data_IF_012063994698
#
_entry.id   IF_012063994698
#
_cell.length_a   1.000
_cell.length_b   1.000
_cell.length_c   1.000
_cell.angle_alpha   90.00
_cell.angle_beta   90.00
_cell.angle_gamma   90.00
#
_symmetry.space_group_name_H-M   'P 1'
#
loop_
_entity.id
_entity.type
_entity.pdbx_description
1 polymer ?
#
# COMPACT_ATOMS: atom_id res chain seq x y z
N UNK A 1 7.19 8.44 10.69
CA UNK A 1 8.24 8.81 9.26
C UNK A 1 7.71 10.31 8.01
N UNK A 2 6.43 9.82 7.20
CA UNK A 2 5.76 10.95 6.51
C UNK A 2 6.63 11.99 6.78
N UNK A 3 6.14 12.50 8.06
CA UNK A 3 5.78 13.88 9.33
C UNK A 3 7.50 14.32 8.88
N UNK A 4 8.34 13.26 8.88
CA UNK A 4 10.31 13.92 8.55
C UNK A 4 9.98 14.56 7.45
N UNK A 5 9.97 13.16 6.16
CA UNK A 5 10.26 13.88 5.21
C UNK A 5 9.37 15.12 4.55
N UNK A 6 8.09 15.45 4.98
CA UNK A 6 7.06 16.82 5.08
C UNK A 6 8.26 17.85 5.73
N UNK A 7 8.61 17.63 6.94
CA UNK A 7 9.88 18.39 7.56
C UNK A 7 10.86 18.99 6.76
N UNK A 8 11.33 17.64 6.63
CA UNK A 8 12.96 18.07 5.23
C UNK A 8 12.56 18.52 4.14
N UNK A 9 11.10 18.87 3.71
CA UNK A 9 11.17 19.05 2.29
C UNK A 9 11.51 17.98 1.28
N UNK A 10 12.00 16.96 1.64
CA UNK A 10 12.46 15.74 0.79
C UNK A 10 12.26 14.12 1.23
N UNK A 11 12.60 13.47 0.57
CA UNK A 11 12.61 11.72 0.65
C UNK A 11 13.92 11.36 0.66
N UNK A 12 15.12 10.85 1.50
CA UNK A 12 16.18 10.40 1.64
C UNK A 12 15.91 8.80 0.43
N UNK A 13 17.66 8.63 0.02
CA UNK A 13 17.64 7.27 -0.96
C UNK A 13 16.88 5.84 -0.21
N UNK A 14 17.53 6.07 0.87
CA UNK A 14 17.61 5.01 2.23
C UNK A 14 17.16 5.39 3.58
N UNK A 15 15.81 4.60 4.18
CA UNK A 15 15.20 4.85 5.75
C UNK A 15 15.88 3.42 6.46
N UNK A 16 16.41 3.68 7.77
CA UNK A 16 17.48 2.76 8.31
C UNK A 16 16.26 2.74 9.18
N UNK A 17 15.51 1.53 9.47
CA UNK A 17 14.14 1.00 10.67
C UNK A 17 14.79 0.18 11.64
N UNK A 18 14.55 0.16 12.33
CA UNK A 18 14.52 -0.75 13.59
C UNK A 18 14.07 -1.34 13.80
N UNK A 19 13.80 -3.37 14.16
CA UNK A 19 13.53 -4.11 13.85
C UNK A 19 12.63 -4.33 14.98
N UNK A 20 11.38 -3.66 14.94
CA UNK A 20 10.54 -3.43 15.62
C UNK A 20 9.12 -4.12 14.94
N UNK A 21 8.85 -5.65 16.04
CA UNK A 21 8.04 -6.39 15.65
C UNK A 21 6.79 -6.27 14.90
N UNK A 22 6.45 -4.86 15.03
CA UNK A 22 5.31 -4.65 14.20
C UNK A 22 5.69 -3.94 12.15
N UNK A 23 6.98 -3.95 11.92
CA UNK A 23 7.10 -3.72 10.69
C UNK A 23 7.81 -5.09 10.02
N UNK A 24 7.99 -6.24 10.73
CA UNK A 24 8.94 -7.28 9.94
C UNK A 24 8.08 -8.74 10.20
N UNK A 25 7.15 -8.90 8.96
CA UNK A 25 6.78 -10.20 8.99
C UNK A 25 7.57 -11.85 9.41
N UNK A 26 8.78 -11.45 8.76
CA UNK A 26 9.89 -12.93 8.85
C UNK A 26 11.23 -12.15 8.81
N UNK A 27 11.87 -12.50 9.27
CA UNK A 27 13.30 -12.42 10.16
C UNK A 27 14.27 -13.81 9.86
N UNK A 28 14.87 -13.98 8.86
CA UNK A 28 15.79 -15.31 8.43
C UNK A 28 17.14 -15.31 9.35
N UNK A 29 17.28 -15.81 10.74
CA UNK A 29 18.72 -15.71 10.83
C UNK A 29 19.95 -15.97 10.61
N UNK A 30 19.67 -16.76 9.65
CA UNK A 30 20.92 -17.22 8.94
C UNK A 30 21.50 -16.81 7.82
N UNK A 31 20.12 -16.17 6.40
CA UNK A 31 20.58 -15.45 5.13
C UNK A 31 20.36 -14.06 5.52
N UNK A 32 20.16 -13.38 6.75
CA UNK A 32 20.05 -11.73 7.25
C UNK A 32 18.86 -11.07 5.75
N UNK A 33 17.86 -11.83 5.55
CA UNK A 33 16.44 -11.51 4.93
C UNK A 33 16.12 -10.70 5.87
N UNK A 34 15.25 -9.26 5.58
CA UNK A 34 14.20 -9.12 6.11
C UNK A 34 13.13 -8.74 5.84
N UNK A 35 11.64 -9.47 5.70
CA UNK A 35 10.74 -9.47 5.20
C UNK A 35 10.18 -8.57 5.83
N UNK A 36 9.83 -7.17 5.15
CA UNK A 36 8.59 -5.70 5.78
C UNK A 36 7.38 -6.28 5.44
N UNK A 37 6.61 -5.61 6.32
CA UNK A 37 5.13 -6.09 6.28
C UNK A 37 4.79 -5.05 4.90
N UNK A 38 3.74 -5.47 3.69
CA UNK A 38 3.48 -4.85 2.65
C UNK A 38 2.96 -3.69 2.64
N UNK A 39 2.56 -2.78 3.99
CA UNK A 39 2.37 -1.58 4.29
C UNK A 39 3.78 -1.10 4.06
N UNK A 40 4.41 -1.25 4.99
CA UNK A 40 6.32 -0.31 4.68
C UNK A 40 6.55 -0.55 3.33
N UNK A 41 6.70 -1.99 2.61
CA UNK A 41 6.65 -2.11 1.31
C UNK A 41 6.10 -1.42 -0.17
N UNK A 42 4.37 -0.61 0.46
CA UNK A 42 3.50 0.47 0.12
C UNK A 42 4.00 1.60 0.05
N UNK A 43 5.06 2.09 1.63
CA UNK A 43 5.07 3.38 1.91
C UNK A 43 6.43 3.61 1.02
N UNK A 44 7.71 2.74 1.17
CA UNK A 44 8.27 3.06 0.50
C UNK A 44 8.48 3.21 -1.01
N UNK A 45 7.59 2.55 -1.41
CA UNK A 45 7.45 2.55 -3.10
C UNK A 45 6.77 3.89 -3.70
N UNK A 46 5.48 4.37 -2.82
CA UNK A 46 4.57 5.64 -2.71
C UNK A 46 5.98 6.75 -2.49
N UNK A 47 6.90 6.84 -1.15
CA UNK A 47 7.71 7.87 -1.00
C UNK A 47 8.96 7.44 -2.11
N UNK A 48 9.27 6.21 -2.10
CA UNK A 48 10.85 5.96 -3.33
C UNK A 48 11.84 5.97 -2.81
N UNK A 49 11.37 5.59 -1.29
CA UNK A 49 12.93 5.20 -0.93
C UNK A 49 12.92 3.19 -0.62
N UNK A 50 14.46 3.13 -0.21
CA UNK A 50 14.42 1.84 0.21
C UNK A 50 14.85 1.74 1.74
N UNK A 51 14.04 1.08 1.87
CA UNK A 51 13.62 0.35 3.63
C UNK A 51 14.97 -0.77 3.96
N UNK A 52 16.02 -0.07 4.78
CA UNK A 52 17.22 -0.91 5.41
C UNK A 52 16.67 -1.48 6.41
N UNK A 53 16.90 -2.82 6.83
CA UNK A 53 16.49 -3.43 8.75
C UNK A 53 18.07 -3.07 9.29
N UNK A 54 18.55 -2.37 10.59
CA UNK A 54 18.99 -2.65 11.61
C UNK A 54 19.56 -4.28 11.46
N UNK A 55 20.84 -4.37 11.12
CA UNK A 55 21.71 -5.68 11.59
C UNK A 55 21.21 -5.74 12.73
N UNK A 56 21.14 -6.99 13.68
CA UNK A 56 20.97 -7.43 15.13
C UNK A 56 22.39 -7.27 15.12
N UNK A 57 22.62 -6.84 16.73
CA UNK A 57 23.86 -6.58 17.46
C UNK A 57 24.30 -5.17 16.86
N UNK A 58 23.96 -4.48 16.45
CA UNK A 58 25.05 -2.81 16.46
C UNK A 58 24.44 -2.13 17.57
N UNK A 59 24.58 -2.54 18.39
CA UNK A 59 24.94 -2.00 20.03
C UNK A 59 25.23 -0.26 19.81
N UNK A 60 25.92 -0.15 18.92
CA UNK A 60 26.96 1.29 18.88
C UNK A 60 25.58 2.34 18.35
N UNK A 61 24.74 1.95 17.45
CA UNK A 61 24.00 3.30 16.81
C UNK A 61 22.84 3.68 17.97
N UNK A 62 22.21 2.30 18.95
CA UNK A 62 21.05 2.08 19.68
C UNK A 62 21.65 3.46 20.78
N UNK A 63 23.01 3.20 21.30
CA UNK A 63 23.47 4.36 22.01
C UNK A 63 23.54 5.62 21.64
N UNK A 64 23.14 6.19 20.59
CA UNK A 64 23.61 7.56 20.16
C UNK A 64 21.77 7.84 20.16
N UNK A 65 21.15 7.47 19.75
CA UNK A 65 19.80 7.17 19.89
C UNK A 65 19.02 7.60 21.33
N UNK A 66 18.95 6.95 22.39
CA UNK A 66 19.31 7.06 23.59
C UNK A 66 19.57 8.30 24.34
N UNK A 67 20.83 8.75 23.65
CA UNK A 67 21.41 9.89 23.96
C UNK A 67 20.92 11.03 23.30
N UNK A 68 19.84 10.74 21.82
CA UNK A 68 19.41 11.95 21.20
C UNK A 68 18.03 12.63 22.75
N UNK A 69 17.13 11.37 22.53
CA UNK A 69 16.19 11.17 23.21
C UNK A 69 16.53 11.86 24.92
N UNK A 70 17.70 11.54 25.23
CA UNK A 70 17.70 12.14 26.74
C UNK A 70 17.90 13.56 26.71
N UNK A 71 18.53 14.05 25.72
CA UNK A 71 19.20 15.48 25.09
C UNK A 71 17.60 16.31 25.32
N UNK A 72 16.80 15.64 24.46
CA UNK A 72 15.33 16.26 24.13
C UNK A 72 14.57 16.41 25.52
N UNK A 73 13.90 15.22 26.40
CA UNK A 73 14.01 14.80 27.48
C UNK A 73 14.56 15.76 28.64
N UNK A 74 15.37 16.17 28.84
CA UNK A 74 16.36 16.74 29.75
C UNK A 74 16.35 18.70 29.52
N UNK A 75 16.58 18.92 28.36
CA UNK A 75 16.81 20.29 28.13
C UNK A 75 15.54 20.64 27.22
N UNK A 76 14.67 20.00 26.77
CA UNK A 76 13.48 20.57 26.27
C UNK A 76 12.67 20.33 27.06
N UNK A 77 12.58 19.75 27.29
CA UNK A 77 10.87 19.07 28.66
C UNK A 77 10.92 19.80 29.99
N UNK A 78 12.29 18.81 30.63
CA UNK A 78 12.03 18.44 32.12
C UNK A 78 11.91 20.11 32.66
N UNK A 79 11.03 20.05 33.64
CA UNK A 79 10.40 20.94 34.35
C UNK A 79 9.49 22.00 34.07
N UNK A 80 9.15 21.76 32.28
CA UNK A 80 8.02 22.73 32.13
C UNK A 80 6.56 22.17 32.05
N UNK A 81 5.49 23.22 31.91
CA UNK A 81 4.27 22.57 31.64
C UNK A 81 3.41 23.21 30.75
N UNK A 82 2.89 23.16 29.90
CA UNK A 82 2.16 23.43 29.00
C UNK A 82 0.44 23.49 29.15
N UNK A 83 0.15 24.31 28.91
CA UNK A 83 -1.45 24.70 28.96
C UNK A 83 -2.31 23.86 27.56
N UNK A 84 -1.56 23.15 26.65
CA UNK A 84 -2.29 22.19 25.68
C UNK A 84 -1.52 21.75 25.02
N UNK A 85 -1.63 20.96 24.13
CA UNK A 85 -0.88 20.06 23.06
C UNK A 85 -0.41 20.51 22.12
N UNK A 86 -0.64 21.78 21.81
CA UNK A 86 -0.34 22.35 20.35
C UNK A 86 0.54 23.61 21.40
N UNK A 87 0.45 24.40 22.00
CA UNK A 87 1.59 25.10 23.01
C UNK A 87 2.92 24.22 23.58
N UNK A 88 2.79 22.49 23.38
CA UNK A 88 3.76 21.95 23.51
C UNK A 88 4.83 21.64 22.30
N UNK A 89 3.72 21.17 21.41
CA UNK A 89 3.95 20.84 19.39
C UNK A 89 4.94 22.51 19.36
N UNK A 90 4.08 23.27 19.30
CA UNK A 90 4.96 24.85 19.01
C UNK A 90 6.48 25.26 19.89
N UNK A 91 6.30 24.49 21.06
CA UNK A 91 7.71 24.99 21.87
C UNK A 91 8.14 24.16 21.16
N UNK A 92 8.01 22.82 21.15
CA UNK A 92 9.53 21.71 20.75
C UNK A 92 10.04 22.22 19.45
N UNK A 93 8.87 22.73 18.68
CA UNK A 93 9.52 23.30 17.55
C UNK A 93 9.98 24.43 17.32
N UNK A 94 9.56 25.51 17.95
CA UNK A 94 10.73 26.55 18.46
C UNK A 94 12.45 26.21 19.05
N UNK A 95 12.14 25.42 20.03
CA UNK A 95 13.31 24.86 20.85
C UNK A 95 14.39 24.18 19.69
N UNK A 96 13.37 23.05 18.91
CA UNK A 96 14.22 22.22 18.04
C UNK A 96 14.91 23.56 17.15
N UNK A 97 14.35 24.26 16.39
CA UNK A 97 15.16 25.50 15.07
C UNK A 97 16.34 26.88 16.25
N UNK A 98 15.71 27.19 17.56
CA UNK A 98 16.55 28.44 17.90
C UNK A 98 18.05 27.21 18.60
N UNK A 99 17.93 25.99 19.29
CA UNK A 99 18.30 25.78 20.48
C UNK A 99 19.15 24.36 19.80
N UNK A 100 18.35 23.08 19.18
CA UNK A 100 19.23 22.27 19.07
C UNK A 100 19.72 22.02 17.83
N UNK A 101 19.52 22.53 16.52
CA UNK A 101 19.78 22.90 15.33
C UNK A 101 20.70 23.87 15.24
N UNK A 102 21.21 24.80 15.99
CA UNK A 102 22.33 25.67 16.34
C UNK A 102 23.00 25.59 17.02
N UNK A 103 22.68 24.60 17.85
CA UNK A 103 23.91 24.13 18.58
C UNK A 103 25.12 23.76 18.00
N UNK A 104 26.90 23.72 18.48
CA UNK A 104 27.68 23.23 18.22
C UNK A 104 27.90 21.83 18.65
N UNK A 105 27.69 20.55 17.48
CA UNK A 105 27.46 19.47 18.27
C UNK A 105 29.25 18.43 18.47
N UNK A 106 28.87 18.21 19.70
CA UNK A 106 30.31 18.01 20.16
C UNK A 106 31.05 16.73 19.26
N UNK A 107 30.54 15.91 18.25
CA UNK A 107 31.46 14.95 17.99
C UNK A 107 31.99 15.68 16.48
N UNK A 108 30.91 16.19 15.57
CA UNK A 108 30.94 16.60 14.50
C UNK A 108 31.61 18.70 14.27
N UNK A 109 31.69 19.13 15.23
CA UNK A 109 32.07 20.69 15.25
C UNK A 109 31.51 21.74 14.68
N UNK A 110 30.34 21.27 14.24
CA UNK A 110 29.37 21.98 13.46
C UNK A 110 27.94 22.16 13.55
N UNK A 111 27.31 23.03 13.37
CA UNK A 111 25.57 23.03 14.32
C UNK A 111 24.94 21.93 13.06
N UNK A 112 24.05 21.09 13.33
CA UNK A 112 23.00 20.69 13.07
C UNK A 112 22.11 20.85 11.98
N UNK A 113 22.30 22.15 11.57
CA UNK A 113 21.46 23.31 10.75
C UNK A 113 22.23 23.84 9.24
N UNK A 114 23.47 24.08 9.56
CA UNK A 114 24.68 24.08 8.58
C UNK A 114 24.93 22.64 8.00
N UNK A 115 25.10 21.93 8.83
CA UNK A 115 25.16 20.49 7.61
C UNK A 115 23.91 19.95 6.88
N UNK A 116 22.93 20.05 7.63
CA UNK A 116 21.39 19.83 6.92
C UNK A 116 21.50 20.31 5.83
N UNK A 117 22.25 21.86 5.65
CA UNK A 117 22.12 23.07 4.55
C UNK A 117 22.93 22.63 3.60
N UNK A 118 24.13 21.81 3.76
CA UNK A 118 25.15 21.00 2.96
C UNK A 118 24.62 19.90 2.01
N UNK A 119 24.04 19.24 3.03
CA UNK A 119 23.42 17.62 2.57
C UNK A 119 21.98 17.91 2.20
N UNK A 120 20.72 18.63 2.03
CA UNK A 120 19.64 19.20 2.11
C UNK A 120 19.26 18.79 0.19
N UNK A 121 20.24 19.59 -0.82
CA UNK A 121 20.18 18.95 -1.38
C UNK A 121 20.70 17.54 -2.32
N UNK A 122 20.77 16.45 -1.51
CA UNK A 122 21.08 15.32 -1.39
C UNK A 122 19.28 14.63 -1.41
N UNK A 123 18.71 15.12 -1.04
CA UNK A 123 17.16 14.47 -0.82
C UNK A 123 16.18 15.01 -1.88
N UNK A 124 15.60 13.77 -2.09
CA UNK A 124 14.40 13.41 -3.30
C UNK A 124 13.31 14.25 -3.26
N UNK A 125 13.01 15.39 -4.02
CA UNK A 125 11.65 16.13 -3.84
C UNK A 125 10.31 15.35 -3.62
N UNK A 126 9.65 15.74 -2.53
CA UNK A 126 8.00 15.80 -2.01
C UNK A 126 7.39 15.96 -3.47
N UNK A 127 7.15 15.90 -4.59
CA UNK A 127 6.71 16.07 -5.47
C UNK A 127 5.39 16.48 -5.58
N UNK A 128 4.63 17.07 -4.83
CA UNK A 128 3.56 17.49 -4.07
C UNK A 128 2.71 16.17 -3.52
N UNK A 129 3.34 15.17 -3.47
CA UNK A 129 2.23 14.26 -2.85
C UNK A 129 1.74 14.08 -2.03
N UNK A 130 0.60 13.25 -2.21
CA UNK A 130 -0.47 13.21 -0.81
C UNK A 130 0.13 12.33 0.81
N UNK A 131 -0.37 12.81 1.22
CA UNK A 131 -0.49 12.20 2.77
C UNK A 131 -0.57 10.75 2.44
N UNK A 132 0.51 9.46 2.49
CA UNK A 132 0.18 8.01 3.04
C UNK A 132 -1.15 7.59 3.37
N UNK A 133 -0.94 8.21 4.80
CA UNK A 133 -1.98 8.37 5.62
C UNK A 133 -3.63 7.85 5.08
N UNK A 134 -3.87 8.01 4.24
CA UNK A 134 -4.80 7.74 3.38
C UNK A 134 -5.21 6.33 3.68
N UNK A 135 -4.61 5.32 4.06
CA UNK A 135 -4.83 3.85 3.55
C UNK A 135 -5.82 3.10 4.39
N UNK A 136 -7.06 2.78 3.72
CA UNK A 136 -7.75 2.89 3.71
C UNK A 136 -8.01 1.02 3.70
N UNK A 137 -8.41 -0.13 4.38
CA UNK A 137 -8.50 -1.44 4.18
C UNK A 137 -9.74 -1.91 4.62
N UNK A 138 -10.39 -1.77 3.58
CA UNK A 138 -11.61 -2.25 3.96
C UNK A 138 -12.10 -3.47 2.95
N UNK A 139 -13.58 -4.30 3.20
CA UNK A 139 -14.03 -6.02 2.70
C UNK A 139 -15.43 -4.91 2.39
N UNK A 140 -15.58 -5.52 0.85
CA UNK A 140 -16.44 -4.50 0.47
C UNK A 140 -17.71 -5.90 -0.58
N UNK A 141 -18.73 -6.47 -0.48
CA UNK A 141 -19.50 -7.35 -1.45
C UNK A 141 -19.28 -6.80 -2.37
N UNK A 142 -19.34 -7.72 -3.31
CA UNK A 142 -19.42 -7.64 -5.32
C UNK A 142 -20.82 -7.51 -5.46
N UNK A 143 -21.59 -6.69 -6.02
CA UNK A 143 -22.81 -6.33 -6.04
C UNK A 143 -23.14 -7.21 -7.60
N UNK A 144 -24.54 -7.82 -7.68
CA UNK A 144 -25.33 -8.24 -8.93
C UNK A 144 -24.03 -7.81 -10.38
N UNK A 145 -24.60 -6.16 -10.61
CA UNK A 145 -24.08 -5.52 -11.03
C UNK A 145 -22.27 -5.48 -11.78
N UNK A 146 -21.63 -6.67 -11.47
CA UNK A 146 -20.17 -6.42 -11.60
C UNK A 146 -19.70 -5.24 -10.40
N UNK A 147 -19.83 -4.94 -9.23
CA UNK A 147 -19.11 -3.90 -8.99
C UNK A 147 -19.21 -3.55 -7.28
N UNK A 148 -18.17 -3.40 -6.58
CA UNK A 148 -18.46 -2.83 -5.61
C UNK A 148 -18.43 -1.37 -5.24
N UNK A 149 -19.09 -0.65 -3.70
CA UNK A 149 -19.53 0.32 -4.07
C UNK A 149 -18.55 1.44 -2.62
N UNK A 150 -17.76 1.96 -3.06
CA UNK A 150 -16.81 3.38 -2.08
C UNK A 150 -17.18 4.30 -2.02
N UNK A 151 -17.43 5.22 -1.04
CA UNK A 151 -17.42 6.58 -1.14
C UNK A 151 -18.61 7.21 -1.91
N UNK A 152 -19.97 6.52 -1.88
CA UNK A 152 -20.88 7.01 -2.77
C UNK A 152 -20.57 6.57 -4.28
N UNK A 153 -19.60 5.97 -5.02
CA UNK A 153 -18.79 6.14 -6.31
C UNK A 153 -18.88 4.13 -6.22
N UNK A 154 -19.34 3.82 -7.41
CA UNK A 154 -19.09 1.87 -7.93
C UNK A 154 -18.36 2.42 -8.73
N UNK A 155 -17.49 0.89 -8.60
CA UNK A 155 -16.10 0.35 -9.27
C UNK A 155 -15.86 -0.97 -10.05
N UNK A 156 -16.08 -0.92 -10.68
CA UNK A 156 -16.34 -2.40 -11.68
C UNK A 156 -15.35 -3.57 -11.38
N UNK A 157 -15.52 -4.74 -10.63
CA UNK A 157 -14.63 -5.99 -10.71
C UNK A 157 -15.01 -6.84 -11.64
N UNK A 158 -14.38 -7.87 -12.14
CA UNK A 158 -14.55 -9.03 -12.77
C UNK A 158 -15.48 -9.66 -12.39
N UNK A 159 -16.83 -10.11 -12.88
CA UNK A 159 -18.45 -10.81 -13.24
C UNK A 159 -18.07 -12.24 -12.10
N UNK A 160 -16.63 -13.03 -12.35
CA UNK A 160 -16.63 -14.26 -11.10
C UNK A 160 -16.52 -13.76 -9.76
N UNK A 161 -16.79 -12.50 -9.41
CA UNK A 161 -16.74 -12.21 -7.77
C UNK A 161 -17.90 -11.84 -7.45
N UNK A 162 -19.19 -11.69 -8.42
CA UNK A 162 -20.61 -11.66 -7.85
C UNK A 162 -20.91 -12.46 -6.84
N UNK A 163 -21.08 -11.37 -5.53
CA UNK A 163 -21.59 -12.16 -4.20
C UNK A 163 -20.58 -12.23 -3.27
N UNK A 164 -18.98 -12.71 -3.94
CA UNK A 164 -18.01 -12.97 -3.12
C UNK A 164 -17.48 -11.34 -2.23
N UNK A 165 -16.99 -11.52 -1.49
CA UNK A 165 -15.92 -10.40 -0.19
C UNK A 165 -14.58 -10.22 -0.89
N UNK A 166 -14.64 -8.68 -0.97
CA UNK A 166 -13.16 -8.56 -1.65
C UNK A 166 -12.63 -7.53 -0.68
N UNK A 167 -11.38 -7.25 -0.33
CA UNK A 167 -10.01 -6.89 0.12
C UNK A 167 -10.02 -5.25 -1.15
N UNK A 168 -10.64 -4.29 -0.05
CA UNK A 168 -10.60 -2.75 -1.38
C UNK A 168 -9.30 -2.31 -0.38
N UNK A 169 -8.42 -2.06 -0.58
CA UNK A 169 -6.89 -1.24 -0.22
C UNK A 169 -7.20 0.37 -1.36
N UNK A 170 -7.56 1.44 -0.19
CA UNK A 170 -7.75 2.47 -0.84
C UNK A 170 -6.27 3.30 -0.35
N UNK A 171 -5.36 3.65 -1.50
CA UNK A 171 -3.64 4.12 -1.24
C UNK A 171 -3.13 4.99 -2.47
N UNK A 172 -2.70 6.01 -1.94
CA UNK A 172 -2.27 7.05 -2.78
C UNK A 172 -3.53 7.88 -4.08
N UNK A 173 -4.46 7.80 -3.94
CA UNK A 173 -5.49 7.91 -5.35
C UNK A 173 -5.79 7.12 -6.10
N UNK A 174 -5.64 5.89 -5.50
CA UNK A 174 -6.12 4.44 -6.02
C UNK A 174 -7.05 3.53 -5.03
N UNK A 175 -7.74 2.53 -5.11
CA UNK A 175 -8.87 1.89 -5.37
C UNK A 175 -8.37 0.49 -5.97
N UNK A 176 -7.73 -0.09 -5.50
CA UNK A 176 -6.82 -1.37 -5.19
C UNK A 176 -8.20 -2.60 -4.75
N UNK A 177 -8.13 -3.49 -5.45
CA UNK A 177 -9.45 -4.28 -4.98
C UNK A 177 -8.68 -5.80 -5.54
N UNK A 178 -8.68 -6.74 -4.38
CA UNK A 178 -7.82 -8.00 -4.18
C UNK A 178 -8.78 -8.89 -3.40
N UNK A 179 -9.22 -10.34 -4.46
CA UNK A 179 -9.83 -11.22 -4.20
C UNK A 179 -8.82 -12.88 -3.51
N UNK A 180 -8.51 -13.60 -2.87
CA UNK A 180 -7.49 -14.66 -2.12
C UNK A 180 -6.07 -14.22 -2.22
N UNK A 181 -6.00 -12.77 -2.18
CA UNK A 181 -4.24 -12.09 -1.91
C UNK A 181 -4.07 -11.76 -3.45
N UNK A 182 -5.22 -11.49 -4.40
CA UNK A 182 -4.25 -11.31 -5.83
C UNK A 182 -5.09 -10.21 -6.14
N UNK A 183 -4.30 -9.06 -6.49
CA UNK A 183 -5.16 -8.08 -7.24
C UNK A 183 -6.24 -8.58 -8.61
N UNK A 184 -7.43 -7.89 -8.56
CA UNK A 184 -8.31 -8.20 -9.55
C UNK A 184 -9.01 -7.09 -10.19
N UNK A 185 -8.83 -5.87 -9.35
CA UNK A 185 -9.09 -4.78 -10.26
C UNK A 185 -7.74 -3.62 -9.60
N UNK A 186 -7.40 -2.46 -9.97
CA UNK A 186 -6.96 -1.42 -9.87
C UNK A 186 -7.46 -0.35 -10.61
N UNK A 187 -7.89 0.86 -9.19
CA UNK A 187 -8.86 2.14 -10.28
C UNK A 187 -8.08 3.35 -9.56
N UNK A 188 -7.98 4.21 -10.32
CA UNK A 188 -7.61 5.41 -9.96
C UNK A 188 -9.02 5.79 -9.49
N UNK A 189 -8.94 6.53 -7.99
CA UNK A 189 -9.68 6.99 -6.91
C UNK A 189 -10.93 8.27 -7.15
N UNK A 190 -12.11 8.07 -7.43
CA UNK A 190 -12.93 9.77 -8.01
C UNK A 190 -13.02 10.03 -6.73
N UNK A 191 -12.75 11.21 -7.16
CA UNK A 191 -13.16 12.60 -5.82
C UNK A 191 -14.84 13.00 -6.14
N UNK A 192 -15.31 12.66 -7.19
CA UNK A 192 -17.08 13.21 -7.36
C UNK A 192 -17.51 12.24 -5.99
N UNK A 193 -19.17 12.20 -6.86
CA UNK A 193 -20.33 11.83 -6.13
C UNK A 193 -20.77 10.79 -7.23
N UNK A 194 -21.45 9.24 -6.39
CA UNK A 194 -22.32 8.26 -7.50
C UNK A 194 -22.39 8.26 -9.25
N UNK A 195 -20.77 8.32 -9.19
CA UNK A 195 -19.85 8.34 -10.31
C UNK A 195 -19.70 6.18 -10.78
N UNK A 196 -19.42 6.30 -11.35
CA UNK A 196 -19.74 4.80 -11.77
C UNK A 196 -18.59 4.53 -12.90
N UNK A 197 -16.97 3.91 -12.12
CA UNK A 197 -15.77 3.42 -13.19
C UNK A 197 -15.73 2.55 -13.21
N UNK A 198 -15.57 2.28 -14.41
CA UNK A 198 -15.63 1.04 -15.18
C UNK A 198 -13.92 1.00 -16.02
N UNK A 199 -13.53 -0.65 -15.74
CA UNK A 199 -12.48 -1.12 -16.55
C UNK A 199 -13.21 -1.68 -17.84
N UNK A 200 -12.82 -1.34 -18.94
CA UNK A 200 -13.61 -1.71 -20.34
C UNK A 200 -13.28 -3.13 -20.27
N UNK A 201 -12.24 -3.91 -19.62
CA UNK A 201 -11.61 -5.23 -19.65
C UNK A 201 -12.61 -6.56 -19.26
N UNK A 202 -13.35 -5.70 -17.77
CA UNK A 202 -14.09 -6.41 -17.13
C UNK A 202 -15.53 -6.34 -18.05
N UNK A 203 -15.73 -5.25 -19.05
CA UNK A 203 -16.93 -5.57 -19.79
C UNK A 203 -16.74 -6.20 -20.75
N UNK A 204 -15.27 -6.18 -21.61
CA UNK A 204 -15.27 -7.15 -22.32
C UNK A 204 -15.37 -8.80 -22.33
N UNK A 205 -15.01 -8.65 -20.88
CA UNK A 205 -14.79 -10.00 -20.51
C UNK A 205 -16.40 -10.90 -20.74
N UNK A 206 -17.28 -9.34 -19.55
CA UNK A 206 -18.30 -10.30 -19.53
C UNK A 206 -19.30 -10.38 -20.79
N UNK A 207 -19.34 -9.77 -21.81
CA UNK A 207 -19.66 -9.53 -23.02
C UNK A 207 -19.02 -11.11 -23.62
N UNK A 208 -18.28 -11.23 -24.05
CA UNK A 208 -17.37 -12.62 -24.51
C UNK A 208 -17.74 -13.85 -23.94
N UNK A 209 -18.04 -14.21 -22.27
CA UNK A 209 -18.34 -15.00 -21.38
C UNK A 209 -19.84 -15.28 -21.67
N UNK A 210 -20.82 -14.46 -22.12
CA UNK A 210 -22.12 -13.71 -22.36
C UNK A 210 -22.78 -14.26 -23.84
N UNK A 211 -21.72 -14.04 -24.85
CA UNK A 211 -21.81 -14.09 -26.53
C UNK A 211 -21.51 -15.97 -26.59
N UNK A 212 -20.60 -16.65 -25.99
CA UNK A 212 -20.05 -17.90 -25.93
C UNK A 212 -21.50 -18.85 -25.27
N UNK A 213 -21.73 -18.11 -23.83
CA UNK A 213 -23.39 -18.64 -23.27
C UNK A 213 -24.26 -18.97 -23.98
N UNK A 214 -24.63 -17.66 -24.97
CA UNK A 214 -25.91 -17.66 -25.72
C UNK A 214 -25.58 -18.49 -27.20
N UNK A 215 -24.19 -18.55 -27.26
CA UNK A 215 -24.05 -19.55 -28.84
C UNK A 215 -24.25 -21.00 -28.46
N UNK A 216 -23.72 -21.50 -27.40
CA UNK A 216 -23.88 -22.86 -27.05
C UNK A 216 -25.14 -23.29 -26.92
N UNK A 217 -26.30 -22.45 -26.26
CA UNK A 217 -27.90 -22.47 -25.96
C UNK A 217 -28.61 -22.70 -27.23
N UNK A 218 -27.71 -21.98 -28.28
CA UNK A 218 -28.30 -22.29 -29.85
C UNK A 218 -27.87 -23.19 -30.26
N UNK A 219 -27.13 -23.77 -30.22
CA UNK A 219 -26.11 -25.17 -30.57
C UNK A 219 -26.68 -26.40 -29.71
N UNK A 220 -27.60 -26.12 -28.56
CA UNK A 220 -28.43 -27.26 -28.14
C UNK A 220 -26.55 -27.55 -26.98
N UNK A 221 -25.98 -26.87 -26.81
CA UNK A 221 -24.61 -27.21 -26.16
C UNK A 221 -24.37 -26.45 -24.72
N UNK A 222 -23.69 -27.45 -23.99
CA UNK A 222 -23.24 -26.23 -22.15
C UNK A 222 -22.08 -26.00 -22.31
N UNK A 223 -21.69 -25.24 -21.38
CA UNK A 223 -20.79 -24.42 -21.80
C UNK A 223 -20.08 -24.44 -20.11
N UNK A 224 -18.62 -25.53 -20.73
CA UNK A 224 -17.88 -25.80 -19.49
C UNK A 224 -17.00 -24.51 -19.39
N UNK A 225 -16.76 -23.55 -18.47
CA UNK A 225 -16.04 -22.72 -17.80
C UNK A 225 -15.04 -23.09 -17.14
N UNK A 226 -13.98 -23.28 -16.87
CA UNK A 226 -12.53 -23.80 -16.14
C UNK A 226 -12.92 -22.82 -14.60
N UNK A 227 -14.28 -22.19 -14.70
CA UNK A 227 -14.17 -21.35 -13.32
C UNK A 227 -15.34 -20.81 -12.91
N UNK A 228 -16.37 -22.85 -12.29
CA UNK A 228 -17.54 -22.72 -11.82
C UNK A 228 -16.93 -23.35 -10.26
N UNK A 229 -17.62 -22.57 -9.22
CA UNK A 229 -17.60 -23.36 -7.91
C UNK A 229 -19.06 -23.88 -7.63
N UNK A 230 -20.07 -23.15 -8.39
CA UNK A 230 -21.47 -23.53 -8.16
C UNK A 230 -21.80 -24.34 -9.45
N UNK A 231 -21.31 -24.90 -10.40
CA UNK A 231 -21.76 -26.18 -10.92
C UNK A 231 -21.86 -27.02 -11.02
N UNK A 232 -23.00 -27.86 -10.20
CA UNK A 232 -22.65 -28.87 -9.61
C UNK A 232 -21.93 -30.49 -10.45
N UNK A 233 -20.55 -30.68 -10.22
CA UNK A 233 -20.07 -31.44 -10.45
C UNK A 233 -19.96 -32.29 -10.72
N UNK A 234 -20.84 -32.97 -9.39
CA UNK A 234 -21.37 -34.60 -9.35
C UNK A 234 -23.01 -35.15 -10.24
N UNK A 235 -23.54 -34.01 -10.42
CA UNK A 235 -24.79 -34.09 -10.96
C UNK A 235 -24.46 -33.79 -12.61
N UNK A 236 -23.65 -34.26 -13.28
CA UNK A 236 -22.93 -34.13 -14.52
C UNK A 236 -22.13 -35.16 -15.36
N UNK A 237 -21.72 -36.41 -14.33
CA UNK A 237 -21.28 -37.59 -15.22
C UNK A 237 -21.28 -37.48 -16.29
N UNK A 238 -22.11 -37.66 -16.85
CA UNK A 238 -22.65 -37.77 -18.37
C UNK A 238 -23.43 -36.73 -18.81
N UNK A 239 -22.87 -35.81 -19.56
CA UNK A 239 -23.73 -34.48 -20.17
C UNK A 239 -24.40 -35.19 -21.38
N UNK A 240 -25.69 -34.97 -21.47
CA UNK A 240 -26.89 -35.55 -22.15
C UNK A 240 -26.56 -34.46 -23.84
N UNK A 241 -25.92 -33.55 -24.01
CA UNK A 241 -25.58 -32.59 -24.97
C UNK A 241 -24.27 -32.75 -25.21
N UNK A 242 -24.08 -31.91 -26.40
CA UNK A 242 -22.51 -31.42 -26.46
C UNK A 242 -21.79 -30.88 -25.56
N UNK A 243 -20.71 -30.32 -25.77
CA UNK A 243 -20.16 -29.37 -24.48
C UNK A 243 -19.18 -28.37 -25.34
N UNK A 244 -19.07 -27.39 -25.00
CA UNK A 244 -17.98 -26.58 -25.53
C UNK A 244 -17.18 -26.29 -24.39
N UNK A 245 -16.09 -26.50 -24.22
CA UNK A 245 -14.68 -25.93 -23.86
C UNK A 245 -14.67 -24.91 -24.10
N UNK A 246 -13.99 -23.29 -23.18
CA UNK A 246 -13.58 -22.63 -23.77
C UNK A 246 -12.69 -21.73 -22.43
N UNK A 247 -11.28 -21.15 -23.36
CA UNK A 247 -10.70 -20.76 -21.96
C UNK A 247 -10.11 -19.75 -22.90
N UNK A 248 -10.09 -18.65 -21.89
CA UNK A 248 -9.77 -17.43 -22.49
C UNK A 248 -8.11 -17.52 -22.85
N UNK A 249 -7.87 -17.14 -23.90
CA UNK A 249 -6.70 -17.04 -24.36
C UNK A 249 -5.50 -15.37 -23.77
N UNK A 250 -5.10 -16.11 -22.25
CA UNK A 250 -4.60 -15.08 -21.67
C UNK A 250 -2.83 -15.74 -21.29
N UNK A 251 -2.62 -17.55 -21.36
CA UNK A 251 -1.88 -18.56 -20.84
C UNK A 251 -0.86 -18.64 -22.00
N UNK A 252 -0.84 -18.51 -23.69
CA UNK A 252 -0.44 -18.84 -24.65
C UNK A 252 1.07 -17.75 -24.34
N UNK A 253 2.31 -18.41 -23.52
CA UNK A 253 3.41 -17.86 -23.83
C UNK A 253 3.79 -17.98 -25.37
N UNK A 254 4.68 -17.32 -25.94
CA UNK A 254 5.11 -17.51 -27.18
C UNK A 254 5.82 -18.70 -26.91
N UNK A 255 5.19 -19.63 -27.27
CA UNK A 255 6.29 -21.09 -28.12
C UNK A 255 7.86 -20.32 -29.32
N UNK A 256 8.97 -20.01 -29.04
CA UNK A 256 9.60 -19.90 -29.92
C UNK A 256 9.52 -20.28 -31.18
#
# INVERSE_FOLDING_TARGET
MEGAFLRFSGVPAEVLLDNAKALVEHHDAVTREVRFNARLHAFARYWGFTPRACAPYRARTKGKDERGVAYVKKNAIAGRRFESWAAFEAHLDRWTREIADQREHGTTGVAPAERFAAEADALRPLAGRAPFGRLRDLVRKVQADCAIDLDTNSYSVPWRLIGESVQVVVLAGRVIIRHAGRVVADHSQCQGRRQRIVDRAHLRRFLNDALIFHQAGLLGATVLTGNVRDFDYLNQLVPSVPVIFYRPVTDLRPQG
#
